data_IF_620380265153
#
_entry.id   IF_620380265153
#
_cell.length_a   1.000
_cell.length_b   1.000
_cell.length_c   1.000
_cell.angle_alpha   90.00
_cell.angle_beta   90.00
_cell.angle_gamma   90.00
#
_symmetry.space_group_name_H-M   'P 1'
#
loop_
_entity.id
_entity.type
_entity.pdbx_description
1 polymer ?
#
# COMPACT_ATOMS: atom_id res chain seq x y z
N UNK A 1 61.06 27.31 35.87
CA UNK A 1 60.40 27.55 37.49
C UNK A 1 60.37 25.96 37.77
N UNK A 2 60.86 25.53 38.75
CA UNK A 2 61.24 23.75 39.27
C UNK A 2 59.94 23.60 39.90
N UNK A 3 58.74 23.04 39.83
CA UNK A 3 58.09 22.66 40.20
C UNK A 3 57.98 21.26 40.93
N UNK A 4 58.68 21.27 42.02
CA UNK A 4 58.87 20.20 42.78
C UNK A 4 57.52 19.71 43.74
N UNK A 5 56.67 19.11 43.60
CA UNK A 5 55.27 18.36 44.36
C UNK A 5 56.16 18.54 45.82
N UNK A 6 55.68 19.11 46.46
CA UNK A 6 55.52 18.89 48.07
C UNK A 6 54.37 17.35 48.22
N UNK A 7 55.43 16.72 48.57
CA UNK A 7 55.03 15.54 49.40
C UNK A 7 54.37 15.97 50.89
N UNK A 8 52.81 15.49 51.04
CA UNK A 8 52.35 16.33 52.69
C UNK A 8 53.36 15.30 54.09
N UNK A 9 53.40 16.21 54.21
CA UNK A 9 54.41 15.71 55.58
C UNK A 9 53.83 14.32 56.78
N UNK A 10 52.35 13.95 56.64
CA UNK A 10 51.86 13.63 56.82
C UNK A 10 51.65 12.30 56.33
N UNK A 11 52.32 12.10 55.35
CA UNK A 11 52.92 10.80 54.77
C UNK A 11 54.02 10.45 54.83
N UNK A 12 55.20 11.27 55.18
CA UNK A 12 56.28 11.31 55.64
C UNK A 12 56.17 10.42 56.60
N UNK A 13 55.67 10.98 57.84
CA UNK A 13 55.06 10.05 58.88
C UNK A 13 54.53 8.72 59.51
N UNK A 14 54.23 8.42 58.51
CA UNK A 14 53.56 6.77 58.25
C UNK A 14 54.62 5.94 57.72
N UNK A 15 55.56 5.33 58.43
CA UNK A 15 56.49 4.76 58.11
C UNK A 15 56.14 3.81 56.70
N UNK A 16 57.23 3.13 55.92
CA UNK A 16 56.72 2.58 54.82
C UNK A 16 55.82 0.91 54.77
N UNK A 17 55.37 0.77 55.91
CA UNK A 17 54.35 0.14 56.15
C UNK A 17 52.97 0.16 55.21
N UNK A 18 52.76 -0.06 54.29
CA UNK A 18 51.48 -0.21 53.35
C UNK A 18 50.21 -0.86 54.76
N UNK A 19 48.62 0.20 54.77
CA UNK A 19 48.39 -0.68 55.81
C UNK A 19 47.13 -1.33 55.18
N UNK A 20 47.92 -1.72 53.64
CA UNK A 20 46.86 -2.53 52.77
C UNK A 20 47.59 -3.42 52.04
N UNK A 21 47.04 -4.32 52.41
CA UNK A 21 47.87 -5.89 52.08
C UNK A 21 47.43 -6.59 50.57
N UNK A 22 47.71 -6.57 49.74
CA UNK A 22 46.28 -7.76 48.71
C UNK A 22 46.57 -9.08 49.13
N UNK A 23 45.08 -10.02 48.72
CA UNK A 23 45.33 -11.58 48.97
C UNK A 23 46.33 -12.20 48.11
N UNK A 24 46.87 -12.88 48.68
CA UNK A 24 48.13 -13.87 48.03
C UNK A 24 48.36 -13.83 46.74
N UNK A 25 46.59 -14.55 46.31
CA UNK A 25 46.63 -14.74 44.64
C UNK A 25 45.55 -13.92 43.56
N UNK A 26 46.02 -12.69 44.15
CA UNK A 26 45.42 -11.46 43.62
C UNK A 26 45.97 -11.19 42.40
N UNK A 27 47.15 -11.38 42.36
CA UNK A 27 48.07 -11.01 41.03
C UNK A 27 47.84 -12.46 39.80
N UNK A 28 47.90 -13.74 40.52
CA UNK A 28 47.79 -14.86 39.79
C UNK A 28 46.01 -15.02 38.90
N UNK A 29 45.37 -14.47 39.58
CA UNK A 29 43.48 -14.64 39.44
C UNK A 29 43.63 -13.54 37.99
N UNK A 30 44.09 -12.24 38.35
CA UNK A 30 43.88 -11.09 37.94
C UNK A 30 44.16 -11.24 36.13
N UNK A 31 45.00 -11.94 35.57
CA UNK A 31 45.21 -11.78 33.84
C UNK A 31 43.82 -12.69 33.77
N UNK A 32 43.34 -13.95 34.36
CA UNK A 32 41.91 -14.45 34.13
C UNK A 32 40.82 -13.90 34.23
N UNK A 33 40.57 -13.10 35.39
CA UNK A 33 39.53 -12.42 35.26
C UNK A 33 39.22 -11.25 34.32
N UNK A 34 40.39 -10.64 33.58
CA UNK A 34 40.70 -9.41 32.67
C UNK A 34 40.32 -10.53 31.19
N UNK A 35 41.09 -11.44 31.19
CA UNK A 35 40.66 -11.92 29.41
C UNK A 35 39.27 -12.87 30.09
N UNK A 36 38.53 -13.59 30.99
CA UNK A 36 37.41 -13.43 31.18
C UNK A 36 36.15 -12.36 30.80
N UNK A 37 36.04 -11.26 30.82
CA UNK A 37 35.66 -10.22 30.59
C UNK A 37 35.94 -10.01 29.17
N UNK A 38 36.94 -10.04 28.87
CA UNK A 38 37.14 -9.53 27.29
C UNK A 38 36.41 -10.88 26.11
N UNK A 39 36.60 -11.60 27.08
CA UNK A 39 35.57 -12.90 25.96
C UNK A 39 34.21 -13.19 26.32
N UNK A 40 33.65 -12.34 27.58
CA UNK A 40 32.37 -12.27 27.61
C UNK A 40 31.06 -11.20 26.38
N UNK A 41 32.28 -10.06 25.58
CA UNK A 41 31.63 -9.59 24.78
C UNK A 41 31.73 -9.44 23.48
N UNK A 42 31.88 -10.79 22.60
CA UNK A 42 31.32 -11.16 21.38
C UNK A 42 29.62 -11.98 21.59
N UNK A 43 28.70 -11.15 21.80
CA UNK A 43 27.35 -11.00 21.38
C UNK A 43 27.76 -10.75 20.19
N UNK A 44 27.40 -11.79 18.91
CA UNK A 44 27.30 -11.23 17.34
C UNK A 44 26.11 -10.47 17.36
N UNK A 45 26.07 -9.29 17.38
CA UNK A 45 25.41 -8.13 17.05
C UNK A 45 25.01 -8.28 15.60
N UNK A 46 23.87 -9.39 15.24
CA UNK A 46 23.67 -9.55 14.15
C UNK A 46 22.74 -7.92 13.59
N UNK A 47 23.77 -7.04 12.87
CA UNK A 47 23.93 -5.68 12.33
C UNK A 47 23.33 -6.53 10.88
N UNK A 48 21.71 -6.47 10.80
CA UNK A 48 20.86 -6.73 9.65
C UNK A 48 20.88 -5.46 8.49
N UNK A 49 22.15 -6.03 7.93
CA UNK A 49 22.63 -5.11 6.82
C UNK A 49 22.04 -5.32 5.79
N UNK A 50 20.74 -5.76 5.54
CA UNK A 50 19.88 -5.75 4.50
C UNK A 50 19.69 -4.46 4.07
N UNK A 51 20.05 -4.03 3.01
CA UNK A 51 19.67 -3.14 1.65
C UNK A 51 20.94 -2.77 1.01
N UNK A 52 21.29 -3.51 -0.43
CA UNK A 52 21.72 -2.94 -1.25
C UNK A 52 20.71 -1.93 -1.74
N UNK A 53 21.67 -0.49 -2.14
CA UNK A 53 20.72 0.22 -2.29
C UNK A 53 19.73 0.72 -3.54
N UNK A 54 19.73 -0.58 -4.39
CA UNK A 54 18.80 -0.85 -5.55
C UNK A 54 17.48 -1.17 -5.64
N UNK A 55 17.37 -2.13 -3.90
CA UNK A 55 15.98 -2.15 -3.91
C UNK A 55 15.65 -1.53 -2.88
N UNK A 56 15.98 -0.18 -2.67
CA UNK A 56 15.22 0.64 -1.80
C UNK A 56 14.70 1.40 -3.08
N UNK A 57 15.01 1.49 -4.03
CA UNK A 57 13.72 2.23 -5.51
C UNK A 57 12.85 1.53 -5.57
N UNK A 58 13.14 0.21 -6.16
CA UNK A 58 12.05 -0.21 -6.11
C UNK A 58 11.05 -0.26 -4.98
N UNK A 59 11.32 -0.51 -3.98
CA UNK A 59 10.17 -0.22 -2.92
C UNK A 59 9.58 1.18 -3.10
N UNK A 60 10.38 2.03 -2.86
CA UNK A 60 9.72 3.07 -3.21
C UNK A 60 8.63 3.33 -4.52
N UNK A 61 8.84 3.00 -5.54
CA UNK A 61 8.14 2.65 -6.78
C UNK A 61 6.80 2.10 -6.35
N UNK A 62 7.01 0.53 -5.81
CA UNK A 62 5.61 -0.06 -4.86
C UNK A 62 5.21 0.44 -3.70
N UNK A 63 5.59 1.23 -2.94
CA UNK A 63 5.03 1.81 -1.91
C UNK A 63 4.51 2.96 -2.59
N UNK A 64 4.74 3.66 -3.84
CA UNK A 64 4.15 5.41 -4.32
C UNK A 64 2.77 4.65 -4.62
N UNK A 65 3.08 3.36 -5.48
CA UNK A 65 1.98 3.01 -5.92
C UNK A 65 0.75 2.45 -5.30
N UNK A 66 1.06 1.44 -4.46
CA UNK A 66 0.35 1.28 -3.06
C UNK A 66 -0.49 2.36 -2.41
N UNK A 67 0.38 2.91 -1.62
CA UNK A 67 -0.25 4.54 -1.35
C UNK A 67 -1.17 5.10 -2.29
N UNK A 68 -1.10 5.47 -4.13
CA UNK A 68 -1.44 6.18 -4.79
C UNK A 68 -2.91 5.00 -4.47
N UNK A 69 -2.98 4.27 -4.98
CA UNK A 69 -3.89 3.12 -4.88
C UNK A 69 -4.83 3.10 -4.05
N UNK A 70 -4.35 2.97 -3.00
CA UNK A 70 -5.45 2.74 -1.32
C UNK A 70 -5.98 4.29 -1.13
N UNK A 71 -5.46 5.54 -1.23
CA UNK A 71 -5.81 7.03 -1.53
C UNK A 71 -7.10 7.22 -2.49
N UNK A 72 -6.91 6.44 -3.59
CA UNK A 72 -7.87 6.62 -4.64
C UNK A 72 -9.19 5.52 -4.11
N UNK A 73 -8.60 4.27 -3.50
CA UNK A 73 -9.94 3.29 -3.06
C UNK A 73 -10.32 4.04 -2.06
N UNK A 74 -10.01 4.78 -0.71
CA UNK A 74 -10.64 5.67 0.41
C UNK A 74 -11.33 6.58 -0.03
N UNK A 75 -11.02 7.47 -1.35
CA UNK A 75 -11.72 8.71 -1.49
C UNK A 75 -12.69 8.45 -2.34
N UNK A 76 -12.74 7.21 -3.07
CA UNK A 76 -13.77 7.04 -3.88
C UNK A 76 -14.71 5.76 -3.40
N UNK A 77 -14.66 5.05 -2.19
CA UNK A 77 -14.90 4.32 -1.52
C UNK A 77 -15.72 5.33 -0.13
N UNK A 78 -15.97 6.47 -0.61
CA UNK A 78 -17.01 6.96 0.06
C UNK A 78 -18.49 6.78 -0.55
N UNK A 79 -18.85 5.73 -1.35
CA UNK A 79 -19.88 4.94 -1.55
C UNK A 79 -20.92 5.18 -0.22
N UNK A 80 -21.88 6.22 -0.22
CA UNK A 80 -22.85 6.57 -0.18
C UNK A 80 -23.21 5.97 -1.63
N UNK A 81 -24.12 4.68 -1.13
CA UNK A 81 -24.29 4.35 -2.96
C UNK A 81 -25.93 5.25 -2.37
N UNK A 82 -25.71 6.43 -2.57
CA UNK A 82 -26.82 7.42 -3.30
C UNK A 82 -27.31 6.94 -4.38
N UNK A 83 -28.48 6.22 -4.28
CA UNK A 83 -29.50 6.23 -5.41
C UNK A 83 -29.20 7.05 -6.02
N UNK A 84 -28.86 7.06 -7.19
CA UNK A 84 -29.21 7.87 -8.27
C UNK A 84 -30.48 8.63 -8.24
N UNK A 85 -31.13 9.53 -8.01
CA UNK A 85 -32.12 10.30 -7.89
C UNK A 85 -33.03 9.74 -9.26
N UNK A 86 -33.76 8.72 -9.39
CA UNK A 86 -34.83 8.54 -10.70
C UNK A 86 -35.28 9.90 -11.63
N UNK A 87 -34.91 11.01 -10.60
CA UNK A 87 -34.80 12.42 -11.07
C UNK A 87 -34.20 12.72 -12.35
N UNK A 88 -32.22 12.16 -12.25
CA UNK A 88 -31.20 12.62 -12.46
C UNK A 88 -31.04 11.90 -14.02
N UNK A 89 -32.05 10.29 -13.28
CA UNK A 89 -31.73 9.17 -14.24
C UNK A 89 -32.33 9.55 -15.13
N UNK A 90 -34.06 10.00 -15.67
CA UNK A 90 -34.86 11.13 -16.52
C UNK A 90 -33.82 11.88 -16.81
N UNK A 91 -33.29 13.03 -16.50
CA UNK A 91 -33.32 13.99 -17.02
C UNK A 91 -31.65 13.72 -17.76
N UNK A 92 -30.87 12.51 -17.32
CA UNK A 92 -29.70 12.13 -17.97
C UNK A 92 -29.98 11.79 -19.46
N UNK A 93 -31.09 10.13 -19.14
CA UNK A 93 -31.99 10.10 -20.26
C UNK A 93 -32.32 10.71 -21.50
N UNK A 94 -32.96 11.51 -21.23
CA UNK A 94 -33.99 12.41 -22.38
C UNK A 94 -32.88 13.36 -22.78
N UNK A 95 -31.53 13.91 -22.13
CA UNK A 95 -30.26 14.21 -22.69
C UNK A 95 -29.96 13.53 -24.04
N UNK A 96 -29.54 11.99 -23.49
CA UNK A 96 -28.91 11.18 -24.27
C UNK A 96 -30.04 10.90 -25.71
N UNK A 97 -31.66 10.74 -25.43
CA UNK A 97 -32.03 10.08 -26.28
C UNK A 97 -32.28 11.18 -27.62
N UNK A 98 -32.14 12.45 -27.27
CA UNK A 98 -32.40 13.38 -28.48
C UNK A 98 -30.78 12.87 -29.40
N UNK A 99 -29.24 12.54 -29.17
CA UNK A 99 -28.35 12.08 -29.59
C UNK A 99 -28.43 10.17 -30.24
N UNK A 100 -28.92 9.47 -29.59
CA UNK A 100 -29.30 8.32 -30.00
C UNK A 100 -30.34 8.13 -31.11
N UNK A 101 -30.32 8.72 -31.88
CA UNK A 101 -31.43 8.47 -33.21
C UNK A 101 -31.35 6.96 -33.84
N UNK A 102 -31.89 6.65 -34.59
CA UNK A 102 -31.72 5.27 -35.18
C UNK A 102 -30.60 5.39 -36.58
N UNK A 103 -29.88 6.36 -37.29
CA UNK A 103 -28.91 6.62 -37.84
C UNK A 103 -27.62 6.08 -37.44
N UNK A 104 -27.54 6.63 -35.88
CA UNK A 104 -26.30 6.10 -34.95
C UNK A 104 -26.51 5.02 -34.70
N UNK A 105 -27.71 4.53 -34.13
CA UNK A 105 -27.74 2.86 -34.09
C UNK A 105 -27.50 1.71 -35.18
N UNK A 106 -28.10 2.34 -36.72
CA UNK A 106 -27.57 1.64 -37.67
C UNK A 106 -26.01 1.68 -37.77
N UNK A 107 -25.79 3.23 -37.38
CA UNK A 107 -24.09 2.94 -37.90
C UNK A 107 -23.19 2.07 -37.23
N UNK A 108 -23.65 2.64 -35.76
CA UNK A 108 -22.73 1.78 -35.05
C UNK A 108 -23.50 0.19 -35.44
N UNK A 109 -24.29 -0.44 -35.68
CA UNK A 109 -24.38 -1.97 -36.20
C UNK A 109 -23.47 -2.18 -36.85
N UNK A 110 -23.32 -1.45 -37.83
CA UNK A 110 -22.69 -1.16 -39.20
C UNK A 110 -20.96 -1.72 -38.70
N UNK A 111 -20.87 -0.46 -38.22
CA UNK A 111 -19.03 -0.63 -37.95
C UNK A 111 -18.50 -1.46 -36.47
N UNK A 112 -19.68 -2.58 -36.31
CA UNK A 112 -19.47 -2.82 -35.18
C UNK A 112 -18.78 -4.41 -35.90
N UNK A 113 -17.54 -4.78 -35.43
CA UNK A 113 -16.46 -5.94 -35.86
C UNK A 113 -17.31 -6.83 -35.08
N UNK A 114 -18.87 -6.73 -34.20
CA UNK A 114 -19.06 -8.41 -33.78
C UNK A 114 -20.13 -9.13 -35.02
N UNK A 115 -19.27 -10.18 -34.93
CA UNK A 115 -20.34 -11.03 -36.15
C UNK A 115 -21.44 -11.37 -35.79
N UNK A 116 -22.54 -10.61 -36.39
CA UNK A 116 -24.02 -11.03 -36.15
C UNK A 116 -24.08 -11.89 -36.38
N UNK A 117 -24.32 -12.99 -35.95
CA UNK A 117 -24.79 -14.51 -35.56
C UNK A 117 -25.89 -14.35 -35.77
N UNK A 118 -26.64 -13.90 -36.91
CA UNK A 118 -28.48 -13.93 -37.11
C UNK A 118 -29.03 -15.53 -37.02
N UNK A 119 -27.33 -16.72 -36.92
CA UNK A 119 -27.91 -17.99 -37.49
C UNK A 119 -28.15 -18.37 -35.82
N UNK A 120 -27.84 -18.08 -34.43
CA UNK A 120 -28.40 -18.51 -33.60
C UNK A 120 -29.93 -17.97 -32.70
N UNK A 121 -30.32 -18.97 -33.07
CA UNK A 121 -31.70 -19.18 -32.08
C UNK A 121 -31.51 -19.26 -30.88
N UNK A 122 -30.91 -17.94 -30.15
CA UNK A 122 -31.18 -18.00 -29.06
C UNK A 122 -32.44 -17.74 -28.49
N UNK A 123 -32.82 -19.35 -27.35
CA UNK A 123 -34.09 -18.88 -26.92
C UNK A 123 -34.72 -17.50 -26.44
N UNK A 124 -34.07 -17.06 -25.77
CA UNK A 124 -34.07 -15.67 -24.94
C UNK A 124 -34.22 -14.70 -26.41
N UNK A 125 -33.83 -14.76 -27.68
CA UNK A 125 -34.56 -14.19 -28.37
C UNK A 125 -35.81 -14.25 -28.85
N UNK A 126 -35.96 -15.58 -29.33
CA UNK A 126 -37.84 -15.86 -29.61
C UNK A 126 -38.77 -15.62 -28.43
N UNK A 127 -37.98 -15.66 -27.26
CA UNK A 127 -38.89 -15.61 -25.85
C UNK A 127 -39.10 -14.02 -26.10
N UNK A 128 -38.12 -12.99 -26.02
CA UNK A 128 -37.98 -11.33 -26.27
C UNK A 128 -39.16 -10.80 -27.61
N UNK A 129 -38.68 -11.45 -28.78
CA UNK A 129 -39.88 -11.35 -30.07
C UNK A 129 -40.93 -11.72 -29.38
N UNK A 130 -41.22 -12.79 -29.00
CA UNK A 130 -42.60 -12.92 -28.15
C UNK A 130 -43.47 -12.09 -27.67
N UNK A 131 -42.21 -11.61 -26.51
CA UNK A 131 -42.89 -10.71 -25.72
C UNK A 131 -43.03 -8.86 -26.31
N UNK A 132 -42.37 -8.86 -27.01
CA UNK A 132 -42.24 -7.98 -27.53
C UNK A 132 -43.38 -7.66 -28.70
N UNK A 133 -44.17 -8.68 -29.23
CA UNK A 133 -45.07 -9.13 -30.06
C UNK A 133 -46.29 -9.75 -29.34
N UNK A 134 -46.20 -9.78 -28.12
CA UNK A 134 -48.01 -10.19 -27.38
C UNK A 134 -48.30 -8.90 -26.73
N UNK A 135 -47.17 -8.03 -26.55
CA UNK A 135 -47.29 -6.59 -25.89
C UNK A 135 -47.32 -5.70 -27.42
N UNK A 136 -48.51 -5.49 -27.58
CA UNK A 136 -49.05 -4.52 -28.72
C UNK A 136 -48.94 -3.17 -28.52
N UNK A 137 -47.27 -2.81 -28.88
CA UNK A 137 -46.78 -1.77 -29.08
C UNK A 137 -47.50 -1.35 -30.28
N UNK A 138 -49.17 -0.07 -29.86
CA UNK A 138 -49.53 0.30 -31.10
C UNK A 138 -48.61 1.34 -31.95
N UNK A 139 -47.74 1.08 -33.08
CA UNK A 139 -46.75 2.26 -33.71
C UNK A 139 -47.93 2.82 -34.54
N UNK A 140 -49.45 2.75 -34.68
CA UNK A 140 -50.23 3.60 -35.33
C UNK A 140 -50.19 5.11 -34.33
N UNK A 141 -49.71 4.93 -33.14
CA UNK A 141 -49.69 6.17 -32.56
C UNK A 141 -48.44 6.98 -32.68
N UNK A 142 -47.17 6.29 -33.18
CA UNK A 142 -46.36 7.30 -33.62
C UNK A 142 -46.27 7.61 -35.28
N UNK A 143 -46.97 6.71 -35.95
CA UNK A 143 -47.00 7.44 -37.34
C UNK A 143 -48.45 8.63 -37.32
N UNK A 144 -48.63 8.56 -36.52
CA UNK A 144 -49.89 10.18 -36.20
C UNK A 144 -49.67 10.67 -36.28
N UNK A 145 -48.61 11.50 -35.84
CA UNK A 145 -48.16 12.96 -35.50
C UNK A 145 -46.87 13.30 -36.34
N UNK A 146 -47.89 14.02 -37.43
CA UNK A 146 -47.49 14.73 -37.85
C UNK A 146 -47.12 16.35 -37.31
#
# INVERSE_FOLDING_TARGET
MNTQEQIPERIKASGRKLPFTVPDTYFNEFPGKIQARLSQDEKPVIVARFIHSKLAIAAMFIGFLALGYAGIRILLNNGNSDFVSEDVIIETIEYFSYELDNELLASAVIDSDIPLDLESEDSQTEELIQYLSEDHIDFSYLLNDN
#
